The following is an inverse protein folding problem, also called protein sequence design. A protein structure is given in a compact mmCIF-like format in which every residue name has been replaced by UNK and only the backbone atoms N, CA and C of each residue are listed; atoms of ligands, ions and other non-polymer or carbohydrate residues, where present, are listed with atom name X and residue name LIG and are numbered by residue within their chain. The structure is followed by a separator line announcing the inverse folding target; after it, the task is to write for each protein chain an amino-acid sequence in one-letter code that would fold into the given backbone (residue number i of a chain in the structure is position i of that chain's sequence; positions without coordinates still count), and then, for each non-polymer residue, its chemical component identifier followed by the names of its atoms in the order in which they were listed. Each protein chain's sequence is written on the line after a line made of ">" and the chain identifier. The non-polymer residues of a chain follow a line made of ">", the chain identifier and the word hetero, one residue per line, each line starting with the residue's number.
data_IF_674392520428
#
_entry.id   IF_674392520428
#
_cell.length_a   1.000
_cell.length_b   1.000
_cell.length_c   1.000
_cell.angle_alpha   90.00
_cell.angle_beta   90.00
_cell.angle_gamma   90.00
#
_symmetry.space_group_name_H-M   'P 1'
#
loop_
_entity.id
_entity.type
_entity.pdbx_description
1 polymer ?
2 non-polymer ?
3 water ?
#
# COMPACT_ATOMS: atom_id res chain seq x y z
N UNK A 1 -28.09 20.39 1.73
CA UNK A 1 -29.56 20.69 1.85
C UNK A 1 -30.29 20.63 0.51
N UNK A 2 -29.76 21.25 -0.54
CA UNK A 2 -30.31 21.02 -1.90
C UNK A 2 -29.34 21.29 -3.06
N UNK A 3 -29.11 20.25 -3.86
CA UNK A 3 -28.18 20.29 -4.99
C UNK A 3 -28.55 19.29 -6.07
N UNK A 4 -27.95 19.41 -7.24
CA UNK A 4 -27.89 18.32 -8.22
C UNK A 4 -26.42 18.00 -8.48
N UNK A 5 -26.13 16.73 -8.73
CA UNK A 5 -24.77 16.25 -9.00
C UNK A 5 -24.75 15.26 -10.17
N UNK A 6 -23.57 15.07 -10.75
CA UNK A 6 -23.36 14.06 -11.77
C UNK A 6 -23.31 12.68 -11.10
N UNK A 7 -24.05 11.73 -11.67
CA UNK A 7 -24.15 10.36 -11.14
C UNK A 7 -22.77 9.68 -11.01
N UNK A 8 -21.96 9.76 -12.06
CA UNK A 8 -20.62 9.14 -12.08
C UNK A 8 -19.66 9.78 -11.08
N UNK A 9 -19.70 11.10 -10.96
CA UNK A 9 -18.91 11.80 -9.95
C UNK A 9 -19.27 11.32 -8.54
N UNK A 10 -20.58 11.21 -8.28
CA UNK A 10 -21.09 10.80 -6.99
C UNK A 10 -20.74 9.34 -6.70
N UNK A 11 -21.06 8.45 -7.64
CA UNK A 11 -20.73 7.02 -7.50
C UNK A 11 -19.26 6.79 -7.17
N UNK A 12 -18.37 7.36 -7.99
CA UNK A 12 -16.93 7.21 -7.76
C UNK A 12 -16.47 7.70 -6.41
N UNK A 13 -16.94 8.87 -5.99
CA UNK A 13 -16.62 9.36 -4.65
C UNK A 13 -17.12 8.39 -3.56
N UNK A 14 -18.34 7.87 -3.72
CA UNK A 14 -18.90 6.94 -2.75
C UNK A 14 -18.12 5.61 -2.67
N UNK A 15 -17.62 5.13 -3.80
CA UNK A 15 -16.86 3.87 -3.82
C UNK A 15 -15.64 3.95 -2.92
N UNK A 16 -14.86 5.02 -3.08
CA UNK A 16 -13.67 5.26 -2.29
C UNK A 16 -13.95 5.35 -0.81
N UNK A 17 -15.07 5.97 -0.46
CA UNK A 17 -15.47 6.18 0.93
C UNK A 17 -15.89 4.90 1.67
N UNK A 18 -16.30 3.87 0.92
CA UNK A 18 -16.80 2.62 1.52
C UNK A 18 -15.84 2.03 2.54
N UNK A 19 -14.55 2.04 2.22
CA UNK A 19 -13.54 1.43 3.09
C UNK A 19 -13.33 2.16 4.41
N UNK A 20 -13.86 3.37 4.54
CA UNK A 20 -13.74 4.15 5.78
C UNK A 20 -15.00 4.08 6.65
N UNK A 21 -15.91 3.16 6.34
CA UNK A 21 -17.16 3.00 7.07
C UNK A 21 -17.20 1.66 7.76
N UNK A 22 -17.70 1.65 9.00
CA UNK A 22 -18.11 0.41 9.64
C UNK A 22 -19.55 0.17 9.22
N UNK A 23 -19.74 -0.78 8.32
CA UNK A 23 -20.99 -0.93 7.61
C UNK A 23 -21.99 -1.85 8.27
N UNK A 24 -21.54 -2.68 9.20
CA UNK A 24 -22.38 -3.78 9.70
C UNK A 24 -23.53 -3.27 10.55
N UNK A 25 -23.27 -2.31 11.42
CA UNK A 25 -24.31 -1.70 12.23
C UNK A 25 -24.78 -0.39 11.57
N UNK A 26 -25.86 -0.49 10.81
CA UNK A 26 -26.44 0.64 10.09
C UNK A 26 -27.05 1.69 11.02
N UNK A 27 -27.33 1.33 12.28
CA UNK A 27 -27.84 2.28 13.27
C UNK A 27 -26.76 3.19 13.91
N UNK A 28 -25.48 2.98 13.58
CA UNK A 28 -24.39 3.78 14.15
C UNK A 28 -23.91 4.79 13.14
N UNK A 29 -23.56 5.96 13.64
CA UNK A 29 -22.99 7.04 12.85
C UNK A 29 -21.71 6.60 12.10
N UNK A 30 -21.00 5.60 12.62
CA UNK A 30 -19.83 5.03 11.93
C UNK A 30 -20.15 4.36 10.57
N UNK A 31 -21.42 4.07 10.30
CA UNK A 31 -21.86 3.63 8.96
C UNK A 31 -22.24 4.76 7.99
N UNK A 32 -22.17 6.01 8.46
CA UNK A 32 -22.59 7.16 7.66
C UNK A 32 -21.43 7.99 7.08
N UNK A 33 -21.71 8.65 5.97
CA UNK A 33 -20.83 9.62 5.36
C UNK A 33 -21.36 10.99 5.78
N UNK A 34 -20.47 11.89 6.17
CA UNK A 34 -20.83 13.27 6.45
C UNK A 34 -20.91 14.02 5.14
N UNK A 35 -21.92 14.87 5.00
CA UNK A 35 -22.18 15.65 3.78
C UNK A 35 -22.19 17.14 4.09
N UNK A 36 -21.55 17.95 3.25
CA UNK A 36 -21.56 19.42 3.40
C UNK A 36 -21.59 20.10 2.04
N UNK A 37 -22.62 20.91 1.81
CA UNK A 37 -22.72 21.71 0.59
C UNK A 37 -22.31 23.13 0.94
N UNK A 38 -21.19 23.58 0.39
CA UNK A 38 -20.82 25.01 0.40
C UNK A 38 -20.18 25.44 -0.93
N UNK A 39 -20.53 26.67 -1.33
CA UNK A 39 -20.27 27.19 -2.67
C UNK A 39 -20.84 26.21 -3.72
N UNK A 40 -20.03 25.74 -4.68
CA UNK A 40 -20.51 24.81 -5.68
C UNK A 40 -19.82 23.46 -5.46
N UNK A 41 -19.72 23.04 -4.20
CA UNK A 41 -19.07 21.79 -3.85
C UNK A 41 -19.88 20.99 -2.84
N UNK A 42 -20.00 19.68 -3.10
CA UNK A 42 -20.45 18.72 -2.10
C UNK A 42 -19.21 18.07 -1.53
N UNK A 43 -19.05 18.20 -0.21
CA UNK A 43 -17.97 17.56 0.52
C UNK A 43 -18.52 16.31 1.16
N UNK A 44 -17.81 15.21 0.99
CA UNK A 44 -18.16 13.91 1.57
C UNK A 44 -16.99 13.41 2.38
N UNK A 45 -17.22 13.06 3.65
CA UNK A 45 -16.16 12.46 4.44
C UNK A 45 -16.62 11.32 5.31
N UNK A 46 -15.69 10.42 5.57
CA UNK A 46 -15.88 9.31 6.49
C UNK A 46 -14.55 9.12 7.20
N UNK A 47 -14.60 9.07 8.53
CA UNK A 47 -13.40 9.02 9.34
C UNK A 47 -13.67 8.50 10.74
N UNK A 48 -12.59 8.32 11.49
CA UNK A 48 -12.68 8.07 12.92
C UNK A 48 -11.34 8.47 13.54
N UNK A 49 -11.05 8.04 14.76
CA UNK A 49 -9.75 8.28 15.40
C UNK A 49 -8.54 7.87 14.54
N UNK A 50 -8.66 6.72 13.86
CA UNK A 50 -7.52 6.06 13.19
C UNK A 50 -7.20 6.57 11.79
N UNK A 51 -8.25 6.79 11.00
CA UNK A 51 -8.11 6.93 9.56
C UNK A 51 -9.31 7.66 8.99
N UNK A 52 -9.13 8.33 7.86
CA UNK A 52 -10.24 9.03 7.24
C UNK A 52 -9.96 9.55 5.86
N UNK A 53 -11.03 9.85 5.14
CA UNK A 53 -10.97 10.43 3.82
C UNK A 53 -11.98 11.56 3.74
N UNK A 54 -11.56 12.69 3.17
CA UNK A 54 -12.46 13.74 2.75
C UNK A 54 -12.33 13.93 1.26
N UNK A 55 -13.46 13.94 0.55
CA UNK A 55 -13.50 14.14 -0.89
C UNK A 55 -14.48 15.25 -1.19
N UNK A 56 -14.43 15.76 -2.42
CA UNK A 56 -15.45 16.67 -2.91
C UNK A 56 -15.76 16.39 -4.37
N UNK A 57 -16.97 16.74 -4.76
CA UNK A 57 -17.36 16.85 -6.18
C UNK A 57 -18.08 18.18 -6.41
N UNK A 58 -18.06 18.62 -7.66
CA UNK A 58 -18.69 19.87 -8.06
C UNK A 58 -20.18 19.65 -8.21
N UNK A 59 -20.97 20.59 -7.71
CA UNK A 59 -22.40 20.57 -7.93
C UNK A 59 -22.69 21.06 -9.35
N UNK A 60 -23.60 20.39 -10.03
CA UNK A 60 -24.14 20.87 -11.30
C UNK A 60 -25.03 22.08 -11.06
N UNK A 61 -25.84 22.03 -10.01
CA UNK A 61 -26.56 23.19 -9.50
C UNK A 61 -26.53 23.16 -7.98
N UNK A 62 -26.56 24.33 -7.37
CA UNK A 62 -26.69 24.43 -5.93
C UNK A 62 -27.79 25.42 -5.62
N UNK A 63 -28.72 25.00 -4.77
CA UNK A 63 -29.79 25.87 -4.31
C UNK A 63 -29.77 26.15 -2.82
N UNK A 64 -29.25 25.23 -2.02
CA UNK A 64 -29.40 25.31 -0.58
C UNK A 64 -28.17 24.66 0.06
N UNK A 65 -27.42 25.48 0.81
CA UNK A 65 -26.22 25.05 1.49
C UNK A 65 -26.54 24.57 2.89
N UNK A 66 -25.78 23.57 3.33
CA UNK A 66 -25.88 23.03 4.67
C UNK A 66 -25.23 21.65 4.79
N UNK A 67 -25.56 20.96 5.87
CA UNK A 67 -24.90 19.73 6.28
C UNK A 67 -25.91 18.66 6.62
N UNK A 68 -25.41 17.42 6.64
CA UNK A 68 -26.16 16.25 7.05
C UNK A 68 -25.30 14.99 7.01
N UNK A 69 -25.93 13.84 7.04
CA UNK A 69 -25.24 12.56 7.00
C UNK A 69 -26.11 11.55 6.30
N UNK A 70 -25.50 10.43 5.92
CA UNK A 70 -26.22 9.36 5.24
C UNK A 70 -25.45 8.04 5.31
N UNK A 71 -26.19 6.94 5.42
CA UNK A 71 -25.59 5.61 5.39
C UNK A 71 -24.87 5.39 4.05
N UNK A 72 -23.56 5.22 4.12
CA UNK A 72 -22.72 5.20 2.92
C UNK A 72 -22.91 4.00 2.01
N UNK A 73 -23.08 2.81 2.60
CA UNK A 73 -23.32 1.58 1.82
C UNK A 73 -24.64 1.67 1.06
N UNK A 74 -25.70 2.05 1.77
CA UNK A 74 -27.03 2.20 1.18
C UNK A 74 -27.07 3.26 0.08
N UNK A 75 -26.42 4.39 0.33
CA UNK A 75 -26.31 5.49 -0.64
C UNK A 75 -25.65 4.98 -1.92
N UNK A 76 -24.51 4.33 -1.78
CA UNK A 76 -23.81 3.73 -2.93
C UNK A 76 -24.68 2.70 -3.65
N UNK A 77 -25.40 1.86 -2.90
CA UNK A 77 -26.26 0.84 -3.54
C UNK A 77 -27.34 1.50 -4.38
N UNK A 78 -27.96 2.57 -3.87
CA UNK A 78 -28.97 3.31 -4.65
C UNK A 78 -28.42 3.96 -5.91
N UNK A 79 -27.32 4.69 -5.80
CA UNK A 79 -26.75 5.44 -6.93
C UNK A 79 -26.28 4.50 -8.06
N UNK A 80 -25.66 3.38 -7.67
CA UNK A 80 -25.26 2.33 -8.60
C UNK A 80 -26.37 1.80 -9.50
N UNK A 81 -27.61 1.79 -9.00
CA UNK A 81 -28.77 1.31 -9.77
C UNK A 81 -29.47 2.41 -10.61
N UNK A 82 -28.90 3.62 -10.62
CA UNK A 82 -29.45 4.72 -11.42
C UNK A 82 -28.76 4.88 -12.77
N UNK A 83 -29.40 5.66 -13.63
CA UNK A 83 -28.89 5.96 -14.97
C UNK A 83 -27.94 7.15 -14.89
N UNK A 84 -27.28 7.45 -16.00
CA UNK A 84 -26.23 8.50 -16.00
C UNK A 84 -26.70 9.95 -15.82
N UNK A 85 -27.99 10.23 -16.05
CA UNK A 85 -28.52 11.59 -15.86
C UNK A 85 -28.28 12.12 -14.43
N UNK A 86 -28.20 13.45 -14.30
CA UNK A 86 -27.97 14.09 -13.00
C UNK A 86 -28.93 13.64 -11.90
N UNK A 87 -28.45 13.72 -10.67
CA UNK A 87 -29.20 13.29 -9.48
C UNK A 87 -29.41 14.47 -8.55
N UNK A 88 -30.65 14.63 -8.09
CA UNK A 88 -31.01 15.68 -7.16
C UNK A 88 -30.94 15.11 -5.74
N UNK A 89 -30.14 15.76 -4.89
CA UNK A 89 -30.05 15.43 -3.47
C UNK A 89 -30.66 16.58 -2.69
N UNK A 90 -31.55 16.26 -1.76
CA UNK A 90 -32.40 17.27 -1.13
C UNK A 90 -32.86 16.83 0.25
N UNK A 91 -32.56 17.61 1.28
CA UNK A 91 -33.02 17.31 2.65
C UNK A 91 -34.51 17.58 2.78
N UNK A 92 -35.15 16.80 3.64
CA UNK A 92 -36.53 17.00 4.06
C UNK A 92 -36.54 16.75 5.56
N UNK A 93 -36.15 17.76 6.33
CA UNK A 93 -35.82 17.65 7.77
C UNK A 93 -34.64 16.69 8.06
N UNK A 94 -34.88 15.54 8.69
CA UNK A 94 -33.77 14.61 9.02
C UNK A 94 -33.77 13.40 8.08
N UNK A 95 -34.07 13.68 6.82
CA UNK A 95 -34.12 12.68 5.76
C UNK A 95 -33.49 13.28 4.51
N UNK A 96 -32.71 12.48 3.77
CA UNK A 96 -32.19 12.88 2.47
C UNK A 96 -32.99 12.24 1.36
N UNK A 97 -33.50 13.08 0.47
CA UNK A 97 -34.23 12.63 -0.71
C UNK A 97 -33.26 12.59 -1.87
N UNK A 98 -33.41 11.57 -2.70
CA UNK A 98 -32.56 11.33 -3.86
C UNK A 98 -33.52 11.11 -5.02
N UNK A 99 -33.37 11.89 -6.09
CA UNK A 99 -34.30 11.84 -7.21
C UNK A 99 -33.59 11.87 -8.55
N UNK A 100 -34.13 11.09 -9.47
CA UNK A 100 -33.70 11.06 -10.85
C UNK A 100 -34.90 10.60 -11.69
N UNK A 101 -35.47 11.53 -12.46
CA UNK A 101 -36.60 11.25 -13.37
C UNK A 101 -37.78 10.66 -12.57
N UNK A 102 -38.16 9.41 -12.85
CA UNK A 102 -39.29 8.77 -12.18
C UNK A 102 -38.91 8.07 -10.87
N UNK A 103 -37.62 7.97 -10.58
CA UNK A 103 -37.12 7.23 -9.39
C UNK A 103 -36.81 8.18 -8.24
N UNK A 104 -37.32 7.87 -7.04
CA UNK A 104 -37.04 8.68 -5.85
C UNK A 104 -36.83 7.82 -4.60
N UNK A 105 -35.92 8.28 -3.73
CA UNK A 105 -35.52 7.54 -2.51
C UNK A 105 -35.47 8.48 -1.31
N UNK A 106 -35.73 7.92 -0.13
CA UNK A 106 -35.48 8.57 1.15
C UNK A 106 -34.57 7.69 2.00
N UNK A 107 -33.57 8.31 2.63
CA UNK A 107 -32.80 7.68 3.68
C UNK A 107 -32.70 8.62 4.89
N UNK A 108 -32.61 8.05 6.11
CA UNK A 108 -32.50 8.88 7.30
C UNK A 108 -31.10 9.44 7.50
N UNK A 109 -31.03 10.71 7.89
CA UNK A 109 -29.78 11.36 8.30
C UNK A 109 -29.68 11.25 9.81
N UNK A 110 -28.45 11.30 10.32
CA UNK A 110 -28.23 11.38 11.75
C UNK A 110 -27.76 12.79 12.08
N UNK A 111 -27.57 13.06 13.36
CA UNK A 111 -27.09 14.35 13.81
C UNK A 111 -25.64 14.53 13.32
N UNK A 112 -25.44 15.49 12.43
CA UNK A 112 -24.11 15.74 11.87
C UNK A 112 -23.06 16.16 12.92
N UNK A 113 -23.51 16.71 14.05
CA UNK A 113 -22.62 17.01 15.18
C UNK A 113 -21.98 15.80 15.87
N UNK A 114 -22.55 14.61 15.70
CA UNK A 114 -21.94 13.38 16.23
C UNK A 114 -20.71 12.94 15.42
N UNK A 115 -20.56 13.46 14.21
CA UNK A 115 -19.48 13.06 13.32
C UNK A 115 -18.12 13.58 13.81
N UNK A 116 -17.07 12.72 13.82
CA UNK A 116 -15.78 13.20 14.31
C UNK A 116 -15.24 14.40 13.52
N UNK A 117 -14.60 15.31 14.23
CA UNK A 117 -13.90 16.42 13.58
C UNK A 117 -12.76 15.87 12.73
N UNK A 118 -12.72 16.28 11.46
CA UNK A 118 -11.66 15.86 10.56
C UNK A 118 -10.39 16.61 10.98
N UNK A 119 -9.30 15.89 11.27
CA UNK A 119 -8.16 16.53 11.90
C UNK A 119 -7.33 17.33 10.90
N UNK A 120 -6.64 18.35 11.42
CA UNK A 120 -5.62 19.08 10.67
C UNK A 120 -4.35 19.11 11.51
N UNK A 121 -3.21 19.12 10.84
CA UNK A 121 -1.91 19.09 11.51
C UNK A 121 -1.12 20.34 11.21
N UNK A 122 -0.18 20.64 12.11
CA UNK A 122 0.91 21.56 11.83
C UNK A 122 2.07 20.67 11.41
N UNK A 123 2.38 20.64 10.11
CA UNK A 123 3.37 19.68 9.64
C UNK A 123 4.78 19.94 10.15
N UNK A 124 5.43 18.90 10.67
CA UNK A 124 6.86 18.90 10.99
C UNK A 124 7.71 18.49 9.79
N UNK A 125 7.13 17.70 8.89
CA UNK A 125 7.77 17.30 7.62
C UNK A 125 6.74 17.34 6.48
N UNK A 126 7.21 17.71 5.30
CA UNK A 126 6.32 17.84 4.14
C UNK A 126 7.09 17.52 2.87
N UNK A 127 6.46 16.79 1.96
CA UNK A 127 6.98 16.60 0.63
C UNK A 127 5.87 16.74 -0.40
N UNK A 128 6.25 17.12 -1.61
CA UNK A 128 5.37 17.09 -2.76
C UNK A 128 5.85 15.94 -3.63
N UNK A 129 4.97 15.00 -3.91
CA UNK A 129 5.30 13.85 -4.73
C UNK A 129 4.73 14.07 -6.12
N UNK A 130 5.62 14.31 -7.08
CA UNK A 130 5.22 14.62 -8.47
C UNK A 130 5.42 13.46 -9.45
N UNK A 131 5.77 12.28 -8.93
CA UNK A 131 6.03 11.10 -9.76
C UNK A 131 5.59 9.83 -9.01
N UNK A 132 5.47 8.68 -9.71
CA UNK A 132 4.93 7.48 -9.06
C UNK A 132 5.87 6.66 -8.18
N UNK A 133 7.12 7.09 -7.99
CA UNK A 133 8.10 6.27 -7.25
C UNK A 133 7.66 5.88 -5.84
N UNK A 134 6.98 6.79 -5.13
CA UNK A 134 6.61 6.51 -3.75
C UNK A 134 5.57 5.41 -3.69
N UNK A 135 4.49 5.53 -4.46
CA UNK A 135 3.46 4.49 -4.48
C UNK A 135 3.99 3.20 -5.10
N UNK A 136 4.94 3.34 -6.04
CA UNK A 136 5.59 2.17 -6.59
C UNK A 136 6.31 1.40 -5.48
N UNK A 137 7.03 2.13 -4.63
CA UNK A 137 7.70 1.51 -3.47
C UNK A 137 6.72 0.87 -2.50
N UNK A 138 5.67 1.60 -2.18
CA UNK A 138 4.57 1.14 -1.34
C UNK A 138 3.99 -0.17 -1.84
N UNK A 139 3.71 -0.21 -3.14
CA UNK A 139 3.11 -1.39 -3.75
C UNK A 139 4.09 -2.59 -3.72
N UNK A 140 5.35 -2.34 -4.02
CA UNK A 140 6.33 -3.43 -4.11
C UNK A 140 6.73 -4.00 -2.74
N UNK A 141 6.62 -3.18 -1.69
CA UNK A 141 7.05 -3.56 -0.35
C UNK A 141 5.90 -4.11 0.49
N UNK A 142 4.67 -3.68 0.20
CA UNK A 142 3.49 -4.09 0.98
C UNK A 142 3.37 -5.59 1.25
N UNK A 143 3.65 -6.46 0.25
CA UNK A 143 3.50 -7.91 0.48
C UNK A 143 4.32 -8.50 1.63
N UNK A 144 5.45 -7.90 1.99
CA UNK A 144 6.25 -8.41 3.09
C UNK A 144 5.72 -7.99 4.48
N UNK A 145 4.78 -7.04 4.54
CA UNK A 145 4.27 -6.54 5.83
C UNK A 145 2.99 -7.29 6.24
N UNK A 146 3.01 -7.85 7.45
CA UNK A 146 1.84 -8.52 8.01
C UNK A 146 0.98 -7.51 8.79
N UNK A 147 -0.23 -7.25 8.29
CA UNK A 147 -1.14 -6.28 8.91
C UNK A 147 -1.54 -6.72 10.32
N UNK A 148 -1.86 -8.00 10.46
CA UNK A 148 -2.19 -8.61 11.76
C UNK A 148 -0.94 -9.02 12.57
N UNK A 149 0.22 -8.40 12.31
CA UNK A 149 1.44 -8.71 13.06
C UNK A 149 1.20 -8.42 14.52
N UNK A 150 1.62 -9.34 15.37
CA UNK A 150 1.42 -9.21 16.81
C UNK A 150 2.36 -8.17 17.46
N UNK A 151 3.44 -7.78 16.76
CA UNK A 151 4.30 -6.67 17.15
C UNK A 151 3.91 -5.41 16.35
N UNK A 152 3.65 -4.32 17.08
CA UNK A 152 2.97 -3.12 16.54
C UNK A 152 3.72 -2.42 15.40
N UNK A 153 5.01 -2.16 15.59
CA UNK A 153 5.76 -1.34 14.62
C UNK A 153 6.10 -2.06 13.32
N UNK A 154 6.08 -3.39 13.34
CA UNK A 154 6.26 -4.19 12.12
C UNK A 154 4.96 -4.33 11.35
N UNK A 155 3.84 -3.93 11.95
CA UNK A 155 2.56 -3.90 11.22
C UNK A 155 2.45 -2.73 10.22
N UNK A 156 3.52 -1.96 10.05
CA UNK A 156 3.51 -0.85 9.10
C UNK A 156 4.80 -0.67 8.32
N UNK A 157 4.80 0.33 7.45
CA UNK A 157 5.94 0.58 6.58
C UNK A 157 6.72 1.78 7.11
N UNK A 158 8.03 1.67 7.15
CA UNK A 158 8.89 2.76 7.59
C UNK A 158 9.11 3.73 6.44
N UNK A 159 9.00 5.02 6.75
CA UNK A 159 9.43 6.10 5.89
C UNK A 159 10.47 6.89 6.68
N UNK A 160 11.74 6.82 6.25
CA UNK A 160 12.82 7.51 6.93
C UNK A 160 13.35 8.62 6.04
N UNK A 161 13.13 9.86 6.47
CA UNK A 161 13.52 11.05 5.73
C UNK A 161 14.88 11.55 6.22
N UNK A 162 15.81 11.77 5.29
CA UNK A 162 17.06 12.44 5.60
C UNK A 162 17.06 13.76 4.83
N UNK A 163 16.65 14.81 5.52
CA UNK A 163 16.63 16.18 4.97
C UNK A 163 18.02 16.59 4.48
N UNK A 164 19.06 16.27 5.24
CA UNK A 164 20.44 16.63 4.90
C UNK A 164 20.89 16.10 3.53
N UNK A 165 20.55 14.84 3.23
CA UNK A 165 20.95 14.21 1.96
C UNK A 165 19.79 14.09 0.96
N UNK A 166 18.61 14.60 1.31
CA UNK A 166 17.44 14.63 0.43
C UNK A 166 17.01 13.21 -0.02
N UNK A 167 17.00 12.27 0.92
CA UNK A 167 16.60 10.89 0.62
C UNK A 167 15.43 10.43 1.49
N UNK A 168 14.57 9.62 0.87
CA UNK A 168 13.46 8.98 1.55
C UNK A 168 13.74 7.48 1.46
N UNK A 169 13.94 6.85 2.61
CA UNK A 169 14.08 5.41 2.70
C UNK A 169 12.73 4.82 3.08
N UNK A 170 12.36 3.74 2.40
CA UNK A 170 11.13 3.02 2.67
C UNK A 170 11.47 1.56 2.94
N UNK A 171 10.94 1.01 4.04
CA UNK A 171 11.32 -0.29 4.57
C UNK A 171 10.10 -1.05 5.10
N UNK A 172 9.97 -2.30 4.68
CA UNK A 172 9.01 -3.24 5.25
C UNK A 172 9.72 -4.50 5.70
N UNK A 173 9.17 -5.16 6.73
CA UNK A 173 9.68 -6.45 7.20
C UNK A 173 8.64 -7.26 7.97
N UNK A 174 8.78 -8.57 7.90
CA UNK A 174 8.04 -9.51 8.75
C UNK A 174 8.97 -10.32 9.63
N UNK A 175 10.24 -9.93 9.70
CA UNK A 175 11.30 -10.63 10.47
C UNK A 175 12.05 -11.76 9.74
N UNK A 176 11.42 -12.37 8.73
CA UNK A 176 12.05 -13.38 7.88
C UNK A 176 12.69 -12.79 6.63
N UNK A 177 12.16 -11.64 6.22
CA UNK A 177 12.59 -10.93 5.01
C UNK A 177 12.37 -9.42 5.20
N UNK A 178 13.22 -8.64 4.57
CA UNK A 178 13.18 -7.20 4.68
C UNK A 178 13.36 -6.59 3.29
N UNK A 179 12.38 -5.82 2.84
CA UNK A 179 12.44 -5.14 1.54
C UNK A 179 12.62 -3.64 1.74
N UNK A 180 13.51 -3.04 0.96
CA UNK A 180 13.84 -1.62 1.11
C UNK A 180 14.15 -0.93 -0.21
N UNK A 181 13.94 0.37 -0.22
CA UNK A 181 14.45 1.23 -1.27
C UNK A 181 14.84 2.56 -0.64
N UNK A 182 15.77 3.25 -1.27
CA UNK A 182 16.08 4.61 -0.87
C UNK A 182 15.91 5.49 -2.10
N UNK A 183 15.00 6.44 -1.99
CA UNK A 183 14.66 7.32 -3.10
C UNK A 183 15.51 8.58 -2.97
N UNK A 184 16.16 8.96 -4.05
CA UNK A 184 17.15 10.06 -4.06
C UNK A 184 16.52 11.33 -4.62
N UNK A 185 17.13 12.47 -4.28
CA UNK A 185 16.72 13.77 -4.80
C UNK A 185 15.24 14.07 -4.56
N UNK A 186 14.80 13.93 -3.30
CA UNK A 186 13.46 14.33 -2.88
C UNK A 186 13.57 15.63 -2.09
N UNK A 187 12.91 16.69 -2.54
CA UNK A 187 12.92 17.97 -1.81
C UNK A 187 12.09 17.81 -0.55
N UNK A 188 12.78 17.56 0.56
CA UNK A 188 12.16 17.38 1.86
C UNK A 188 12.22 18.70 2.62
N UNK A 189 11.05 19.14 3.11
CA UNK A 189 10.97 20.30 4.01
C UNK A 189 10.65 19.77 5.39
N UNK A 190 11.63 19.89 6.29
CA UNK A 190 11.52 19.37 7.64
C UNK A 190 12.18 20.30 8.66
N UNK A 191 11.69 20.24 9.89
CA UNK A 191 12.29 20.90 11.02
C UNK A 191 13.51 20.12 11.59
N UNK A 192 13.65 18.84 11.22
CA UNK A 192 14.83 18.04 11.62
C UNK A 192 15.57 17.44 10.41
N UNK A 193 16.86 17.17 10.60
CA UNK A 193 17.71 16.57 9.58
C UNK A 193 17.38 15.09 9.35
N UNK A 194 16.90 14.43 10.40
CA UNK A 194 16.44 13.03 10.33
C UNK A 194 15.13 12.85 11.09
N UNK A 195 14.21 12.08 10.50
CA UNK A 195 12.87 11.89 11.05
C UNK A 195 12.20 10.67 10.41
N UNK A 196 11.39 9.95 11.19
CA UNK A 196 10.81 8.69 10.76
C UNK A 196 9.32 8.60 11.07
N UNK A 197 8.55 8.05 10.13
CA UNK A 197 7.11 7.81 10.27
C UNK A 197 6.86 6.31 9.98
N UNK A 198 5.98 5.68 10.75
CA UNK A 198 5.56 4.32 10.48
C UNK A 198 4.08 4.34 10.14
N UNK A 199 3.75 4.07 8.87
CA UNK A 199 2.36 4.05 8.40
C UNK A 199 1.78 2.66 8.55
N UNK A 200 0.58 2.52 9.15
CA UNK A 200 -0.06 1.19 9.20
C UNK A 200 -0.33 0.59 7.82
N UNK A 201 -0.36 -0.74 7.73
CA UNK A 201 -0.56 -1.45 6.46
C UNK A 201 -1.93 -1.11 5.88
N UNK A 202 -2.94 -1.13 6.74
CA UNK A 202 -4.31 -0.73 6.38
C UNK A 202 -4.30 0.63 5.63
N UNK A 203 -3.56 1.60 6.17
CA UNK A 203 -3.40 2.93 5.53
C UNK A 203 -2.67 2.86 4.19
N UNK A 204 -1.57 2.11 4.19
CA UNK A 204 -0.81 1.80 2.97
C UNK A 204 -1.73 1.33 1.84
N UNK A 205 -2.60 0.37 2.15
CA UNK A 205 -3.48 -0.18 1.13
C UNK A 205 -4.46 0.86 0.61
N UNK A 206 -5.01 1.67 1.51
CA UNK A 206 -5.90 2.76 1.09
C UNK A 206 -5.24 3.77 0.18
N UNK A 207 -4.03 4.17 0.55
CA UNK A 207 -3.23 5.11 -0.25
C UNK A 207 -3.02 4.60 -1.68
N UNK A 208 -2.77 3.29 -1.81
CA UNK A 208 -2.61 2.66 -3.13
C UNK A 208 -3.86 2.78 -4.00
N UNK A 209 -5.04 2.75 -3.38
CA UNK A 209 -6.30 2.99 -4.11
C UNK A 209 -6.55 4.47 -4.46
N UNK A 210 -6.10 5.38 -3.61
CA UNK A 210 -6.45 6.81 -3.76
C UNK A 210 -5.44 7.67 -4.52
N UNK A 211 -4.16 7.36 -4.41
CA UNK A 211 -3.13 8.27 -4.92
C UNK A 211 -2.20 7.58 -5.89
N UNK A 212 -1.62 8.36 -6.80
CA UNK A 212 -0.61 7.86 -7.73
C UNK A 212 0.58 8.83 -7.78
N UNK A 213 0.32 10.06 -8.19
CA UNK A 213 1.32 11.12 -8.22
C UNK A 213 0.63 12.48 -8.08
N UNK A 214 1.42 13.53 -7.94
CA UNK A 214 0.91 14.90 -7.72
C UNK A 214 0.08 14.98 -6.45
N UNK A 215 0.70 14.62 -5.35
CA UNK A 215 0.08 14.76 -4.04
C UNK A 215 1.12 15.20 -3.03
N UNK A 216 0.64 15.76 -1.93
CA UNK A 216 1.50 16.13 -0.82
C UNK A 216 1.38 15.06 0.24
N UNK A 217 2.50 14.83 0.93
CA UNK A 217 2.56 14.00 2.12
C UNK A 217 3.09 14.92 3.20
N UNK A 218 2.32 15.05 4.28
CA UNK A 218 2.68 15.89 5.43
C UNK A 218 2.48 15.12 6.71
N UNK A 219 3.33 15.37 7.71
CA UNK A 219 3.19 14.74 9.03
C UNK A 219 3.70 15.60 10.17
N UNK A 220 3.03 15.47 11.31
CA UNK A 220 3.43 16.11 12.57
C UNK A 220 4.04 15.10 13.55
N UNK A 221 4.44 13.93 13.05
CA UNK A 221 4.90 12.83 13.91
C UNK A 221 3.82 12.06 14.67
N UNK A 222 2.55 12.45 14.52
CA UNK A 222 1.42 11.72 15.12
C UNK A 222 0.45 11.22 14.06
N UNK A 223 0.03 12.12 13.16
CA UNK A 223 -0.76 11.76 11.98
C UNK A 223 0.03 12.02 10.69
N UNK A 224 -0.31 11.28 9.64
CA UNK A 224 0.14 11.59 8.29
C UNK A 224 -1.06 12.03 7.47
N UNK A 225 -0.94 13.15 6.77
CA UNK A 225 -2.01 13.68 5.93
C UNK A 225 -1.49 13.66 4.50
N UNK A 226 -2.27 13.04 3.61
CA UNK A 226 -1.94 12.97 2.20
C UNK A 226 -3.06 13.65 1.45
N UNK A 227 -2.70 14.50 0.50
CA UNK A 227 -3.66 15.36 -0.14
C UNK A 227 -3.34 15.57 -1.61
N UNK A 228 -4.38 15.53 -2.44
CA UNK A 228 -4.32 15.97 -3.81
C UNK A 228 -5.53 16.90 -4.07
N UNK A 229 -5.88 17.09 -5.34
CA UNK A 229 -6.91 18.05 -5.74
C UNK A 229 -8.27 17.65 -5.18
N UNK A 230 -8.63 16.38 -5.37
CA UNK A 230 -9.94 15.87 -5.00
C UNK A 230 -10.00 15.29 -3.56
N UNK A 231 -8.88 14.85 -3.00
CA UNK A 231 -8.89 14.03 -1.78
C UNK A 231 -7.97 14.51 -0.69
N UNK A 232 -8.43 14.44 0.55
CA UNK A 232 -7.56 14.53 1.73
C UNK A 232 -7.73 13.26 2.56
N UNK A 233 -6.62 12.56 2.78
CA UNK A 233 -6.58 11.32 3.52
C UNK A 233 -5.70 11.52 4.75
N UNK A 234 -6.04 10.86 5.85
CA UNK A 234 -5.17 10.81 7.02
C UNK A 234 -5.14 9.42 7.65
N UNK A 235 -4.08 9.17 8.39
CA UNK A 235 -3.96 7.97 9.21
C UNK A 235 -3.13 8.30 10.44
N UNK A 236 -3.46 7.68 11.56
CA UNK A 236 -2.54 7.68 12.70
C UNK A 236 -1.27 6.91 12.34
N UNK A 237 -0.14 7.35 12.90
CA UNK A 237 1.14 6.68 12.76
C UNK A 237 1.30 5.70 13.91
N UNK A 238 2.23 4.75 13.74
CA UNK A 238 2.53 3.73 14.74
C UNK A 238 3.73 4.17 15.58
N UNK A 239 3.62 3.99 16.89
CA UNK A 239 4.49 4.67 17.86
C UNK A 239 5.94 4.25 18.01
N UNK A 240 6.24 2.96 17.90
CA UNK A 240 7.53 2.43 18.36
C UNK A 240 8.76 2.89 17.59
N UNK A 241 9.86 2.20 17.86
CA UNK A 241 11.07 2.34 17.06
C UNK A 241 11.18 1.16 16.12
N UNK A 242 11.16 1.45 14.83
CA UNK A 242 11.27 0.43 13.79
C UNK A 242 12.70 -0.10 13.81
N UNK A 243 12.90 -1.41 13.56
CA UNK A 243 14.24 -2.00 13.51
C UNK A 243 15.28 -1.20 12.72
N UNK A 244 16.50 -1.10 13.25
CA UNK A 244 17.63 -0.50 12.54
C UNK A 244 18.03 -1.42 11.37
N UNK A 245 17.42 -1.16 10.21
CA UNK A 245 17.61 -2.00 9.03
C UNK A 245 19.02 -1.90 8.44
N UNK A 246 19.67 -0.75 8.61
CA UNK A 246 21.06 -0.57 8.16
C UNK A 246 22.04 -1.47 8.91
N UNK A 247 21.74 -1.76 10.18
CA UNK A 247 22.53 -2.72 10.97
C UNK A 247 22.25 -4.13 10.46
N UNK A 248 20.98 -4.42 10.18
CA UNK A 248 20.52 -5.75 9.74
C UNK A 248 21.15 -6.15 8.41
N UNK A 249 21.14 -5.25 7.43
CA UNK A 249 21.73 -5.52 6.11
C UNK A 249 23.22 -5.86 6.23
N UNK A 250 23.68 -6.95 5.60
CA UNK A 250 25.11 -7.32 5.57
C UNK A 250 26.04 -6.25 5.02
N UNK A 251 27.34 -6.40 5.32
CA UNK A 251 28.37 -5.45 4.94
C UNK A 251 28.72 -5.67 3.47
N UNK A 252 29.15 -6.90 3.18
CA UNK A 252 29.53 -7.34 1.84
C UNK A 252 28.94 -8.73 1.59
N UNK A 253 29.08 -9.21 0.36
CA UNK A 253 28.62 -10.54 -0.01
C UNK A 253 29.74 -11.28 -0.69
N UNK A 254 30.00 -12.51 -0.22
CA UNK A 254 31.03 -13.39 -0.80
C UNK A 254 30.82 -13.57 -2.30
N UNK A 255 29.56 -13.85 -2.69
CA UNK A 255 29.24 -14.09 -4.10
C UNK A 255 27.98 -13.33 -4.53
N UNK A 256 28.00 -12.91 -5.79
CA UNK A 256 26.89 -12.22 -6.43
C UNK A 256 26.67 -12.83 -7.82
N UNK A 257 25.47 -13.35 -8.05
CA UNK A 257 25.14 -13.99 -9.32
C UNK A 257 24.07 -13.21 -10.08
N UNK A 258 24.30 -13.00 -11.38
CA UNK A 258 23.33 -12.33 -12.24
C UNK A 258 22.53 -13.41 -12.97
N UNK A 259 21.22 -13.41 -12.74
CA UNK A 259 20.32 -14.52 -13.08
C UNK A 259 19.02 -14.09 -13.77
N UNK A 260 18.36 -15.07 -14.40
CA UNK A 260 17.17 -14.84 -15.22
C UNK A 260 15.91 -14.78 -14.38
N UNK A 261 15.27 -13.61 -14.36
CA UNK A 261 14.11 -13.38 -13.48
C UNK A 261 12.94 -14.32 -13.81
N UNK A 262 12.51 -14.35 -15.07
CA UNK A 262 11.31 -15.10 -15.46
C UNK A 262 11.60 -16.59 -15.40
N UNK A 263 12.80 -17.00 -15.79
CA UNK A 263 13.15 -18.42 -15.66
C UNK A 263 13.15 -18.88 -14.22
N UNK A 264 13.65 -18.05 -13.29
CA UNK A 264 13.58 -18.40 -11.88
C UNK A 264 12.14 -18.38 -11.35
N UNK A 265 11.32 -17.41 -11.76
CA UNK A 265 9.89 -17.40 -11.38
C UNK A 265 9.20 -18.70 -11.77
N UNK A 266 9.36 -19.08 -13.04
CA UNK A 266 8.70 -20.28 -13.57
C UNK A 266 9.19 -21.52 -12.86
N UNK A 267 10.50 -21.59 -12.63
CA UNK A 267 11.08 -22.77 -12.00
C UNK A 267 10.61 -22.91 -10.56
N UNK A 268 10.47 -21.78 -9.88
CA UNK A 268 10.06 -21.80 -8.47
C UNK A 268 8.58 -22.11 -8.36
N UNK A 269 7.75 -21.46 -9.16
CA UNK A 269 6.31 -21.77 -9.22
C UNK A 269 6.14 -23.26 -9.44
N UNK A 270 6.87 -23.79 -10.42
CA UNK A 270 6.79 -25.18 -10.78
C UNK A 270 7.08 -26.07 -9.58
N UNK A 271 8.20 -25.86 -8.88
CA UNK A 271 8.55 -26.71 -7.73
C UNK A 271 7.62 -26.49 -6.54
N UNK A 272 7.06 -25.29 -6.44
CA UNK A 272 6.14 -24.98 -5.37
C UNK A 272 4.73 -25.60 -5.55
N UNK A 273 4.46 -26.25 -6.68
CA UNK A 273 3.27 -27.08 -6.81
C UNK A 273 3.22 -28.19 -5.73
N UNK A 274 4.39 -28.67 -5.30
CA UNK A 274 4.48 -29.72 -4.27
C UNK A 274 5.17 -29.34 -2.96
N UNK A 275 5.66 -28.11 -2.83
CA UNK A 275 6.28 -27.70 -1.58
C UNK A 275 6.32 -26.19 -1.39
N UNK A 276 6.54 -25.77 -0.15
CA UNK A 276 6.70 -24.36 0.21
C UNK A 276 8.18 -23.91 0.20
N UNK A 277 9.10 -24.86 0.35
CA UNK A 277 10.51 -24.55 0.31
C UNK A 277 11.19 -25.34 -0.80
N UNK A 278 12.28 -24.77 -1.29
CA UNK A 278 12.98 -25.29 -2.47
C UNK A 278 14.48 -25.30 -2.19
N UNK A 279 15.13 -26.34 -2.69
CA UNK A 279 16.59 -26.42 -2.74
C UNK A 279 17.04 -25.90 -4.10
N UNK A 280 17.68 -24.74 -4.10
CA UNK A 280 18.34 -24.20 -5.27
C UNK A 280 19.78 -24.68 -5.31
N UNK A 281 20.23 -25.16 -6.45
CA UNK A 281 21.65 -25.49 -6.68
C UNK A 281 22.15 -24.69 -7.87
N UNK A 282 23.18 -23.90 -7.65
CA UNK A 282 23.81 -23.12 -8.72
C UNK A 282 25.12 -23.76 -9.12
N UNK A 283 25.27 -24.02 -10.41
CA UNK A 283 26.51 -24.47 -11.00
C UNK A 283 26.94 -23.42 -12.00
N UNK A 284 28.11 -23.63 -12.62
CA UNK A 284 28.67 -22.68 -13.57
C UNK A 284 27.69 -22.36 -14.72
N UNK A 285 27.12 -23.39 -15.35
CA UNK A 285 26.21 -23.18 -16.48
C UNK A 285 24.80 -23.71 -16.26
N UNK A 286 24.39 -23.80 -14.99
CA UNK A 286 23.13 -24.43 -14.64
C UNK A 286 22.54 -23.99 -13.31
N UNK A 287 21.22 -23.88 -13.25
CA UNK A 287 20.51 -23.68 -12.00
C UNK A 287 19.54 -24.83 -11.86
N UNK A 288 19.62 -25.58 -10.75
CA UNK A 288 18.69 -26.71 -10.47
C UNK A 288 17.78 -26.32 -9.33
N UNK A 289 16.51 -26.73 -9.45
CA UNK A 289 15.49 -26.45 -8.46
C UNK A 289 14.86 -27.76 -8.07
N UNK A 290 14.69 -27.99 -6.76
CA UNK A 290 14.06 -29.21 -6.27
C UNK A 290 13.19 -28.87 -5.08
N UNK A 291 11.97 -29.42 -5.05
CA UNK A 291 11.11 -29.34 -3.86
C UNK A 291 11.81 -29.96 -2.64
N UNK A 292 11.68 -29.27 -1.51
CA UNK A 292 12.49 -29.57 -0.32
C UNK A 292 11.63 -30.16 0.82
N UNK A 293 10.65 -29.40 1.31
CA UNK A 293 9.73 -29.92 2.35
C UNK A 293 8.47 -30.55 1.74
N UNK A 294 8.60 -31.21 0.59
CA UNK A 294 7.50 -31.98 0.01
C UNK A 294 7.27 -33.23 0.86
N UNK A 295 6.02 -33.69 0.90
CA UNK A 295 5.67 -34.94 1.58
C UNK A 295 6.41 -36.07 0.90
N UNK A 296 6.72 -37.12 1.66
CA UNK A 296 7.60 -38.17 1.14
C UNK A 296 6.90 -38.91 -0.01
N UNK A 297 7.72 -39.41 -0.93
CA UNK A 297 7.27 -39.94 -2.23
C UNK A 297 6.67 -38.90 -3.19
N UNK A 298 6.82 -37.60 -2.90
CA UNK A 298 6.40 -36.54 -3.81
C UNK A 298 7.60 -35.66 -4.10
N UNK A 299 7.96 -35.54 -5.38
CA UNK A 299 9.13 -34.75 -5.79
C UNK A 299 8.80 -33.89 -7.01
N UNK A 300 9.40 -32.70 -7.05
CA UNK A 300 9.34 -31.80 -8.19
C UNK A 300 10.76 -31.28 -8.43
N UNK A 301 11.23 -31.39 -9.68
CA UNK A 301 12.55 -30.93 -10.07
C UNK A 301 12.52 -30.24 -11.43
N UNK A 302 13.36 -29.24 -11.58
CA UNK A 302 13.64 -28.69 -12.89
C UNK A 302 14.98 -28.01 -12.91
N UNK A 303 15.41 -27.60 -14.09
CA UNK A 303 16.62 -26.81 -14.23
C UNK A 303 16.58 -25.90 -15.43
N UNK A 304 17.42 -24.86 -15.39
CA UNK A 304 17.61 -23.98 -16.54
C UNK A 304 19.10 -23.81 -16.84
N UNK A 305 19.40 -23.63 -18.11
CA UNK A 305 20.75 -23.38 -18.54
C UNK A 305 21.13 -21.91 -18.27
N UNK A 306 22.31 -21.70 -17.71
CA UNK A 306 22.92 -20.38 -17.57
C UNK A 306 24.06 -20.25 -18.61
N UNK A 307 23.80 -19.51 -19.70
CA UNK A 307 24.75 -19.36 -20.80
C UNK A 307 26.00 -18.60 -20.41
N UNK A 308 25.83 -17.40 -19.86
CA UNK A 308 26.95 -16.61 -19.36
C UNK A 308 27.31 -17.17 -17.99
N UNK A 309 28.38 -17.97 -17.96
CA UNK A 309 28.69 -18.82 -16.82
C UNK A 309 28.87 -18.06 -15.53
N UNK A 310 28.51 -18.70 -14.43
CA UNK A 310 28.70 -18.16 -13.10
C UNK A 310 30.13 -18.41 -12.61
N UNK A 311 30.55 -17.62 -11.62
CA UNK A 311 31.87 -17.77 -11.00
C UNK A 311 31.77 -18.73 -9.80
N UNK A 312 31.70 -20.03 -10.10
CA UNK A 312 31.51 -21.08 -9.08
C UNK A 312 32.56 -22.18 -9.24
N UNK A 313 32.98 -22.71 -8.11
CA UNK A 313 34.11 -23.64 -8.00
C UNK A 313 33.63 -25.08 -8.14
N UNK A 314 32.44 -25.37 -7.61
CA UNK A 314 31.73 -26.62 -7.92
C UNK A 314 30.22 -26.39 -7.96
N UNK A 315 29.63 -26.14 -6.80
CA UNK A 315 28.18 -26.01 -6.68
C UNK A 315 27.80 -25.34 -5.37
N UNK A 316 27.02 -24.26 -5.48
CA UNK A 316 26.47 -23.54 -4.34
C UNK A 316 25.02 -24.02 -4.12
N UNK A 317 24.73 -24.49 -2.91
CA UNK A 317 23.41 -24.95 -2.54
C UNK A 317 22.75 -23.96 -1.58
N UNK A 318 21.46 -23.70 -1.78
CA UNK A 318 20.74 -22.71 -0.99
C UNK A 318 19.28 -23.14 -0.83
N UNK A 319 18.85 -23.30 0.41
CA UNK A 319 17.44 -23.54 0.73
C UNK A 319 16.73 -22.20 0.76
N UNK A 320 15.57 -22.11 0.10
CA UNK A 320 14.80 -20.87 0.02
C UNK A 320 13.32 -21.12 0.23
N UNK A 321 12.64 -20.13 0.79
CA UNK A 321 11.18 -20.07 0.84
C UNK A 321 10.67 -19.59 -0.51
N UNK A 322 9.85 -20.43 -1.15
CA UNK A 322 9.34 -20.19 -2.51
C UNK A 322 8.56 -18.89 -2.66
N UNK A 323 7.53 -18.74 -1.83
CA UNK A 323 6.71 -17.53 -1.82
C UNK A 323 7.56 -16.27 -1.66
N UNK A 324 8.51 -16.29 -0.73
CA UNK A 324 9.35 -15.13 -0.47
C UNK A 324 10.23 -14.79 -1.65
N UNK A 325 10.87 -15.81 -2.22
CA UNK A 325 11.75 -15.63 -3.36
C UNK A 325 10.95 -15.05 -4.55
N UNK A 326 9.76 -15.59 -4.80
CA UNK A 326 8.90 -15.10 -5.87
C UNK A 326 8.49 -13.66 -5.67
N UNK A 327 8.02 -13.35 -4.47
CA UNK A 327 7.60 -11.97 -4.15
C UNK A 327 8.78 -11.01 -4.28
N UNK A 328 9.99 -11.44 -3.95
CA UNK A 328 11.20 -10.61 -4.17
C UNK A 328 11.41 -10.34 -5.65
N UNK A 329 11.31 -11.38 -6.48
CA UNK A 329 11.41 -11.22 -7.93
C UNK A 329 10.27 -10.36 -8.51
N UNK A 330 9.06 -10.56 -8.00
CA UNK A 330 7.91 -9.73 -8.40
C UNK A 330 8.11 -8.24 -8.14
N UNK A 331 8.87 -7.89 -7.12
CA UNK A 331 9.16 -6.49 -6.83
C UNK A 331 10.17 -5.83 -7.77
N UNK A 332 10.80 -6.59 -8.67
CA UNK A 332 11.85 -6.09 -9.58
C UNK A 332 11.35 -5.70 -10.97
N UNK A 333 11.87 -4.60 -11.49
CA UNK A 333 11.56 -4.11 -12.82
C UNK A 333 12.41 -4.64 -13.96
N UNK A 334 13.51 -5.33 -13.65
CA UNK A 334 14.48 -5.76 -14.67
C UNK A 334 14.19 -7.19 -15.17
N UNK A 335 14.70 -7.50 -16.36
CA UNK A 335 14.63 -8.87 -16.89
C UNK A 335 15.61 -9.85 -16.22
N UNK A 336 16.63 -9.31 -15.57
CA UNK A 336 17.56 -10.10 -14.78
C UNK A 336 17.59 -9.63 -13.35
N UNK A 337 18.14 -10.45 -12.46
CA UNK A 337 18.29 -10.08 -11.05
C UNK A 337 19.64 -10.51 -10.54
N UNK A 338 20.07 -9.85 -9.47
CA UNK A 338 21.31 -10.19 -8.79
C UNK A 338 20.95 -10.86 -7.48
N UNK A 339 21.53 -12.04 -7.27
CA UNK A 339 21.43 -12.78 -6.03
C UNK A 339 22.76 -12.69 -5.29
N UNK A 340 22.80 -12.03 -4.14
CA UNK A 340 24.04 -11.90 -3.37
C UNK A 340 23.98 -12.76 -2.13
N UNK A 341 24.99 -13.62 -1.96
CA UNK A 341 25.04 -14.60 -0.87
C UNK A 341 26.35 -14.52 -0.06
N UNK A 342 26.26 -14.99 1.18
CA UNK A 342 27.42 -15.40 1.96
C UNK A 342 27.28 -16.90 2.19
N UNK A 343 27.15 -17.35 3.44
CA UNK A 343 27.07 -18.77 3.72
C UNK A 343 25.66 -19.21 3.38
N UNK A 344 25.46 -20.49 3.00
CA UNK A 344 24.09 -20.99 2.80
C UNK A 344 23.14 -20.83 4.00
N UNK A 345 23.70 -20.66 5.21
CA UNK A 345 22.92 -20.45 6.43
C UNK A 345 22.65 -18.96 6.78
N UNK A 346 23.26 -18.02 6.06
CA UNK A 346 23.08 -16.59 6.34
C UNK A 346 22.14 -15.89 5.33
N UNK A 347 21.50 -14.79 5.76
CA UNK A 347 20.66 -13.99 4.87
C UNK A 347 21.25 -13.67 3.50
N UNK A 348 20.43 -13.72 2.46
CA UNK A 348 20.86 -13.41 1.11
C UNK A 348 20.02 -12.28 0.54
N UNK A 349 20.55 -11.63 -0.49
CA UNK A 349 19.93 -10.45 -1.06
C UNK A 349 19.49 -10.69 -2.49
N UNK A 350 18.32 -10.16 -2.82
CA UNK A 350 17.84 -10.12 -4.18
C UNK A 350 17.61 -8.68 -4.57
N UNK A 351 18.17 -8.28 -5.71
CA UNK A 351 17.89 -6.96 -6.23
C UNK A 351 17.95 -6.93 -7.75
N UNK A 352 17.52 -5.80 -8.31
CA UNK A 352 17.55 -5.60 -9.74
C UNK A 352 18.96 -5.67 -10.29
N UNK A 353 19.01 -6.07 -11.56
CA UNK A 353 20.23 -5.95 -12.33
C UNK A 353 20.53 -4.46 -12.43
N UNK A 354 21.80 -4.09 -12.24
CA UNK A 354 22.24 -2.69 -12.16
C UNK A 354 21.62 -1.96 -10.96
N UNK A 362 9.73 5.06 -11.14
CA UNK A 362 9.83 3.76 -10.48
C UNK A 362 10.86 3.73 -9.36
N UNK A 363 10.53 3.05 -8.27
CA UNK A 363 11.48 2.73 -7.20
C UNK A 363 12.18 1.40 -7.53
N UNK A 364 13.38 1.19 -6.97
CA UNK A 364 14.09 -0.11 -7.06
C UNK A 364 14.13 -0.78 -5.70
N UNK A 365 13.37 -1.88 -5.57
CA UNK A 365 13.19 -2.57 -4.31
C UNK A 365 14.13 -3.76 -4.25
N UNK A 366 14.94 -3.79 -3.19
CA UNK A 366 15.78 -4.92 -2.84
C UNK A 366 15.17 -5.68 -1.67
N UNK A 367 15.36 -6.99 -1.64
CA UNK A 367 14.86 -7.84 -0.57
C UNK A 367 16.01 -8.69 0.02
N UNK A 368 16.17 -8.60 1.34
CA UNK A 368 17.04 -9.47 2.11
C UNK A 368 16.17 -10.58 2.66
N UNK A 369 16.70 -11.78 2.77
CA UNK A 369 15.91 -12.96 3.07
C UNK A 369 16.71 -13.99 3.87
N UNK A 370 16.10 -14.54 4.92
CA UNK A 370 16.67 -15.65 5.66
C UNK A 370 16.53 -16.93 4.82
N UNK A 371 17.63 -17.71 4.67
CA UNK A 371 17.53 -19.00 3.97
C UNK A 371 16.86 -20.09 4.80
N UNK A 372 16.62 -21.23 4.15
CA UNK A 372 16.09 -22.44 4.77
C UNK A 372 17.27 -23.41 4.87
N UNK A 373 17.36 -24.13 5.99
CA UNK A 373 18.55 -24.95 6.28
C UNK A 373 18.52 -26.29 5.53
N UNK A 374 19.70 -26.77 5.13
CA UNK A 374 19.89 -28.07 4.43
C UNK A 374 19.22 -28.09 3.05
#
# INVERSE_FOLDING_TARGET
>A
MKISVSKNDLENALRYLQAFLDKKDASSIASHIHLEVIKEKLFLKASDSDIGLKSYIFTQSSDKEGVGTINGKKFLDIISCLKDSNIILETKDDSLAIKQNKSSFKLPMFDADEFPEFPVIDPKVSIEVNAPFLVDAFKKIAPVIEQTSHKRELAGILMQFDQKHQTLSVVGTDTKRLSYTQLEKISIHSTEEDISCILPKRALLEILKLFYENFSFKSDGMLAVIENEMHTFFTKLIDGNYPDYQKILPKEYISSFTLGKEEFKESIKLCSSLSSTIKLTLEKNNALFESLDSEHSETAKTSVEIEKGLDIEKAFHLGVNAKFFLEALNALGTTQFVLRCNEPSSPFLIQESLDEKQSHLNAKISTLMMPITL
#
